data_IF_993175081001
#
_entry.id   IF_993175081001
#
_cell.length_a   1.000
_cell.length_b   1.000
_cell.length_c   1.000
_cell.angle_alpha   90.00
_cell.angle_beta   90.00
_cell.angle_gamma   90.00
#
_symmetry.space_group_name_H-M   'P 1'
#
loop_
_entity.id
_entity.type
_entity.pdbx_description
1 polymer ?
#
# COMPACT_ATOMS: atom_id res chain seq x y z
N UNK A 1 53.62 1.68 -15.27
CA UNK A 1 51.99 2.57 -14.86
C UNK A 1 52.09 1.52 -13.67
N UNK A 2 51.65 2.36 -12.30
CA UNK A 2 51.52 1.28 -10.97
C UNK A 2 50.04 1.18 -10.82
N UNK A 3 49.14 -0.33 -11.25
CA UNK A 3 48.23 -1.02 -11.03
C UNK A 3 47.82 -0.67 -9.49
N UNK A 4 48.45 0.09 -8.44
CA UNK A 4 48.07 0.21 -7.44
C UNK A 4 47.10 1.28 -7.02
N UNK A 5 47.30 2.74 -8.29
CA UNK A 5 46.39 3.95 -8.38
C UNK A 5 44.90 3.54 -8.67
N UNK A 6 44.63 2.61 -9.79
CA UNK A 6 43.42 2.20 -10.37
C UNK A 6 42.36 1.66 -9.71
N UNK A 7 42.69 1.06 -8.43
CA UNK A 7 41.78 0.03 -7.55
C UNK A 7 41.37 0.77 -6.43
N UNK A 8 41.76 2.02 -6.32
CA UNK A 8 41.30 3.05 -5.37
C UNK A 8 39.72 3.03 -5.15
N UNK A 9 38.95 3.42 -6.44
CA UNK A 9 37.51 3.72 -6.99
C UNK A 9 37.05 2.54 -6.72
N UNK A 10 37.45 1.30 -6.93
CA UNK A 10 36.88 0.02 -6.90
C UNK A 10 36.75 -0.62 -5.39
N UNK A 11 37.70 -0.17 -4.56
CA UNK A 11 37.72 0.02 -3.62
C UNK A 11 36.40 0.16 -2.82
N UNK A 12 36.58 1.45 -2.94
CA UNK A 12 35.20 2.69 -2.04
C UNK A 12 34.08 1.90 -2.81
N UNK A 13 33.37 1.56 -3.65
CA UNK A 13 32.44 1.04 -4.43
C UNK A 13 32.38 -0.53 -3.86
N UNK A 14 33.25 -1.32 -3.49
CA UNK A 14 32.78 -2.80 -2.80
C UNK A 14 32.87 -2.30 -1.17
N UNK A 15 33.12 -1.14 -0.66
CA UNK A 15 33.21 -1.08 0.90
C UNK A 15 31.64 -0.51 0.74
N UNK A 16 31.32 0.77 -0.37
CA UNK A 16 29.51 0.49 0.00
C UNK A 16 28.50 -0.69 -0.13
N UNK A 17 29.51 -1.57 -1.39
CA UNK A 17 28.60 -2.93 -1.46
C UNK A 17 28.48 -3.70 0.00
N UNK A 18 29.26 -3.42 0.23
CA UNK A 18 30.12 -4.75 1.63
C UNK A 18 28.66 -4.11 2.57
N UNK A 19 28.59 -2.53 2.84
CA UNK A 19 27.88 -1.85 4.01
C UNK A 19 26.22 -2.03 3.94
N UNK A 20 25.96 -2.12 2.13
CA UNK A 20 24.05 -2.41 1.92
C UNK A 20 24.06 -3.74 2.19
N UNK A 21 24.83 -4.68 1.82
CA UNK A 21 24.32 -5.96 2.25
C UNK A 21 24.05 -6.00 3.73
N UNK A 22 25.00 -5.46 4.52
CA UNK A 22 25.44 -5.81 6.17
C UNK A 22 24.21 -5.20 6.62
N UNK A 23 23.48 -3.86 5.98
CA UNK A 23 22.43 -3.13 6.51
C UNK A 23 21.30 -3.96 5.80
N UNK A 24 21.16 -4.80 5.21
CA UNK A 24 20.20 -5.14 4.33
C UNK A 24 19.54 -6.26 5.79
N UNK A 25 20.51 -7.12 5.99
CA UNK A 25 20.64 -7.98 7.32
C UNK A 25 19.68 -7.43 8.45
N UNK A 26 20.65 -6.60 8.66
CA UNK A 26 20.32 -5.81 10.22
C UNK A 26 18.90 -5.07 9.90
N UNK A 27 18.33 -4.45 9.00
CA UNK A 27 16.77 -4.17 8.40
C UNK A 27 15.84 -5.54 8.40
N UNK A 28 16.47 -6.58 7.92
CA UNK A 28 15.29 -7.93 8.04
C UNK A 28 15.30 -8.29 9.43
N UNK A 29 16.22 -8.41 10.55
CA UNK A 29 16.81 -8.48 11.95
C UNK A 29 15.55 -7.90 12.39
N UNK A 30 15.47 -6.63 11.92
CA UNK A 30 14.77 -5.39 13.00
C UNK A 30 13.01 -5.84 12.60
N UNK A 31 13.21 -6.39 11.21
CA UNK A 31 11.45 -6.43 11.06
C UNK A 31 11.14 -7.20 11.94
N UNK A 32 11.48 -8.30 12.12
CA UNK A 32 11.59 -10.56 12.69
C UNK A 32 11.65 -9.57 14.14
N UNK A 33 12.40 -8.73 14.46
CA UNK A 33 12.30 -8.50 16.03
C UNK A 33 11.48 -7.57 16.77
N UNK A 34 10.64 -6.77 16.33
CA UNK A 34 9.29 -5.85 16.75
C UNK A 34 8.92 -5.13 15.83
N UNK A 35 9.80 -4.63 14.82
CA UNK A 35 9.16 -3.90 14.05
C UNK A 35 7.54 -3.99 13.27
N UNK A 36 7.38 -5.09 13.00
CA UNK A 36 6.28 -5.66 12.27
C UNK A 36 4.97 -5.24 13.49
N UNK A 37 5.49 -5.88 14.72
CA UNK A 37 5.13 -5.31 16.21
C UNK A 37 4.35 -3.74 16.79
N UNK A 38 5.30 -3.27 16.75
CA UNK A 38 5.00 -1.98 16.33
C UNK A 38 4.38 -0.89 15.75
N UNK A 39 4.30 -1.40 14.34
CA UNK A 39 3.43 -0.82 13.01
C UNK A 39 1.88 -1.27 13.81
N UNK A 40 1.76 -2.37 14.06
CA UNK A 40 0.48 -3.05 14.32
C UNK A 40 -0.10 -2.44 15.59
N UNK A 41 0.73 -2.29 16.71
CA UNK A 41 0.59 -1.76 17.73
C UNK A 41 -0.26 0.11 17.62
N UNK A 42 0.54 0.51 17.23
CA UNK A 42 0.12 2.06 16.53
C UNK A 42 -0.83 2.50 15.73
N UNK A 43 -1.10 1.77 14.82
CA UNK A 43 -1.77 1.48 13.69
C UNK A 43 -3.12 1.38 14.58
N UNK A 44 -3.08 0.24 15.50
CA UNK A 44 -4.41 -0.15 16.43
C UNK A 44 -4.86 1.06 17.85
N UNK A 45 -3.53 1.83 18.03
CA UNK A 45 -3.81 2.85 18.64
C UNK A 45 -4.15 4.11 18.40
N UNK A 46 -3.93 4.40 17.05
CA UNK A 46 -4.35 5.20 16.35
C UNK A 46 -5.70 5.45 15.55
N UNK A 47 -6.34 3.92 15.10
CA UNK A 47 -7.64 4.07 15.16
C UNK A 47 -8.37 3.90 16.09
N UNK A 48 -7.92 3.07 17.69
CA UNK A 48 -8.91 3.49 18.27
C UNK A 48 -9.00 4.62 18.83
N UNK A 49 -7.96 5.20 18.85
CA UNK A 49 -8.34 6.82 19.42
C UNK A 49 -9.22 7.67 18.54
N UNK A 50 -9.06 7.75 17.22
CA UNK A 50 -10.00 8.60 15.87
C UNK A 50 -11.66 7.51 15.85
N UNK A 51 -11.54 6.97 16.47
CA UNK A 51 -12.84 6.04 16.34
C UNK A 51 -12.88 5.41 14.73
N UNK A 52 -11.52 5.07 13.88
CA UNK A 52 -11.51 4.82 12.36
C UNK A 52 -11.64 3.23 12.75
N UNK A 53 -12.48 2.31 12.17
CA UNK A 53 -13.11 1.15 11.92
C UNK A 53 -12.00 0.43 10.81
N UNK A 54 -11.35 -0.85 11.41
CA UNK A 54 -10.81 -1.63 11.01
C UNK A 54 -9.76 -2.93 11.38
N UNK A 55 -9.68 -3.61 10.36
CA UNK A 55 -8.77 -5.08 10.49
C UNK A 55 -7.10 -4.51 10.13
N UNK A 56 -6.36 -5.73 11.04
CA UNK A 56 -5.13 -5.53 11.25
C UNK A 56 -4.68 -7.09 10.75
N UNK A 57 -4.65 -7.27 8.88
CA UNK A 57 -4.13 -8.15 8.63
C UNK A 57 -2.62 -8.70 8.69
N UNK A 58 -2.23 -9.78 8.85
CA UNK A 58 -0.24 -9.73 8.60
C UNK A 58 -0.35 -11.27 7.57
N UNK A 59 1.11 -10.97 6.66
CA UNK A 59 1.18 -11.72 5.99
C UNK A 59 2.07 -11.93 5.75
N UNK A 60 2.53 -13.57 6.02
CA UNK A 60 3.61 -13.54 6.02
C UNK A 60 4.44 -15.45 4.71
N UNK A 61 4.08 -15.21 3.88
CA UNK A 61 3.96 -16.42 2.78
C UNK A 61 5.32 -16.30 2.55
N UNK A 62 6.20 -15.69 2.45
CA UNK A 62 7.27 -15.68 1.66
C UNK A 62 7.91 -14.99 2.43
N UNK A 63 9.42 -15.79 3.27
CA UNK A 63 10.47 -15.33 4.28
C UNK A 63 10.82 -14.15 3.95
N UNK A 64 11.29 -13.28 4.66
CA UNK A 64 11.78 -11.61 4.77
C UNK A 64 10.97 -10.88 3.67
N UNK A 65 9.37 -11.41 3.01
CA UNK A 65 8.85 -10.62 2.07
C UNK A 65 7.03 -10.17 3.15
N UNK A 66 6.90 -10.56 4.33
CA UNK A 66 6.09 -9.88 5.20
C UNK A 66 5.56 -8.96 5.02
N UNK A 67 4.14 -8.32 5.27
CA UNK A 67 3.16 -7.38 4.90
C UNK A 67 2.19 -7.34 6.41
N UNK A 68 2.09 -6.25 6.86
CA UNK A 68 1.39 -5.65 7.89
C UNK A 68 -0.07 -4.87 6.89
N UNK A 69 -0.89 -4.84 6.97
CA UNK A 69 -1.98 -4.40 6.39
C UNK A 69 -3.04 -4.03 7.31
N UNK A 70 -3.43 -2.62 7.09
CA UNK A 70 -4.94 -2.24 7.89
C UNK A 70 -5.81 -1.59 6.69
N UNK A 71 -7.16 -2.59 6.80
CA UNK A 71 -8.02 -2.84 6.05
C UNK A 71 -8.82 -2.26 6.36
N UNK A 72 -9.75 -1.13 5.95
CA UNK A 72 -11.47 -0.76 5.68
C UNK A 72 -12.44 -1.88 5.57
N UNK A 73 -11.97 -2.82 5.49
CA UNK A 73 -13.47 -4.11 4.96
C UNK A 73 -13.58 -4.43 4.04
N UNK A 74 -14.69 -5.10 3.90
CA UNK A 74 -15.24 -5.21 3.15
C UNK A 74 -16.83 -4.75 3.02
N UNK A 75 -17.74 -4.33 1.77
CA UNK A 75 -19.50 -4.01 2.06
C UNK A 75 -19.74 -4.45 0.65
N UNK A 76 -20.72 -4.48 0.58
CA UNK A 76 -22.32 -4.69 -0.87
C UNK A 76 -21.79 -3.13 -1.50
N UNK A 77 -21.25 -3.18 -2.54
CA UNK A 77 -21.50 -2.17 -2.93
C UNK A 77 -22.98 -1.66 -4.19
N UNK A 78 -23.60 -2.36 -3.51
CA UNK A 78 -25.06 -1.94 -4.31
C UNK A 78 -25.24 -1.99 -5.73
N UNK A 79 -24.52 -2.77 -6.19
CA UNK A 79 -24.49 -3.38 -7.55
C UNK A 79 -24.94 -4.76 -7.82
N UNK A 80 -25.14 -5.60 -8.85
CA UNK A 80 -25.27 -6.68 -8.88
C UNK A 80 -25.65 -6.76 -10.37
N UNK A 81 -24.96 -8.01 -10.47
CA UNK A 81 -25.53 -8.48 -11.99
C UNK A 81 -26.02 -9.88 -12.01
N UNK A 82 -27.32 -9.55 -12.69
CA UNK A 82 -28.41 -10.66 -13.44
C UNK A 82 -27.92 -12.04 -13.93
N UNK A 83 -27.49 -13.28 -13.02
CA UNK A 83 -26.77 -14.48 -13.14
C UNK A 83 -27.88 -15.48 -14.07
N UNK A 84 -29.44 -15.33 -13.80
CA UNK A 84 -30.10 -16.32 -14.36
C UNK A 84 -31.30 -15.40 -13.97
N UNK A 85 -32.78 -15.77 -14.42
CA UNK A 85 -33.99 -15.21 -14.12
C UNK A 85 -34.31 -15.54 -12.93
N UNK A 86 -34.40 -14.19 -12.21
CA UNK A 86 -34.49 -13.58 -11.29
C UNK A 86 -33.84 -13.69 -9.96
N UNK A 87 -32.11 -14.76 -10.22
CA UNK A 87 -31.33 -15.04 -9.24
C UNK A 87 -30.17 -13.55 -9.48
N UNK A 88 -29.79 -12.60 -8.73
CA UNK A 88 -29.11 -11.78 -8.64
C UNK A 88 -27.80 -11.62 -7.77
N UNK A 89 -26.76 -11.23 -7.85
CA UNK A 89 -25.31 -11.63 -7.47
C UNK A 89 -24.67 -10.35 -7.21
N UNK A 90 -24.83 -9.56 -5.64
CA UNK A 90 -24.15 -8.48 -5.24
C UNK A 90 -22.76 -8.74 -5.57
N UNK A 91 -22.28 -7.55 -6.31
CA UNK A 91 -20.77 -7.38 -6.18
C UNK A 91 -20.11 -6.55 -4.83
N UNK A 92 -19.21 -7.13 -4.17
CA UNK A 92 -18.13 -6.78 -3.47
C UNK A 92 -17.27 -5.38 -3.47
N UNK A 93 -17.40 -4.39 -2.45
CA UNK A 93 -17.06 -3.58 -2.64
C UNK A 93 -15.29 -4.03 -1.78
N UNK A 94 -14.21 -3.60 -1.67
CA UNK A 94 -13.25 -3.83 -1.15
C UNK A 94 -12.89 -1.72 -0.41
N UNK A 95 -12.76 -1.31 0.49
CA UNK A 95 -12.83 -0.09 1.41
C UNK A 95 -11.07 0.38 1.59
N UNK A 96 -10.39 -0.24 0.64
CA UNK A 96 -9.13 -0.08 0.55
C UNK A 96 -8.21 -0.23 1.51
N UNK A 97 -6.84 -0.51 1.47
CA UNK A 97 -6.07 -0.52 3.01
C UNK A 97 -4.57 -0.11 2.75
N UNK A 98 -3.60 0.38 4.01
CA UNK A 98 -2.76 0.83 4.21
C UNK A 98 -1.94 -0.41 4.28
N UNK A 99 -0.47 -0.15 3.46
CA UNK A 99 0.44 -1.69 3.68
C UNK A 99 1.91 -1.23 3.83
N UNK A 100 2.26 -2.15 4.79
CA UNK A 100 3.67 -1.69 5.47
C UNK A 100 4.08 -3.34 5.08
N UNK A 101 4.96 -3.12 3.57
CA UNK A 101 5.58 -4.38 3.14
C UNK A 101 6.98 -4.68 3.26
N UNK A 102 7.80 -5.58 3.73
CA UNK A 102 9.28 -5.63 3.34
C UNK A 102 9.65 -5.62 2.54
N UNK A 103 10.68 -5.40 1.65
CA UNK A 103 11.16 -5.73 0.04
C UNK A 103 12.11 -6.73 0.52
N UNK A 104 12.66 -6.80 -0.13
CA UNK A 104 13.31 -7.90 -0.70
C UNK A 104 15.07 -7.51 0.10
N UNK A 105 15.51 -5.98 0.28
CA UNK A 105 16.40 -5.19 0.57
C UNK A 105 16.27 -4.94 2.05
N UNK A 106 15.15 -5.64 2.93
CA UNK A 106 15.12 -5.65 4.64
C UNK A 106 14.20 -3.99 4.49
N UNK A 107 14.53 -2.96 3.60
CA UNK A 107 13.52 -2.04 3.53
C UNK A 107 11.30 -2.08 3.87
N UNK A 108 11.62 -1.03 4.17
CA UNK A 108 9.56 -0.86 4.28
C UNK A 108 8.87 -0.05 3.32
N UNK A 109 8.43 -0.41 2.48
CA UNK A 109 7.75 -0.09 1.57
C UNK A 109 6.24 0.07 1.94
N UNK A 110 5.67 1.85 1.91
CA UNK A 110 4.14 1.69 2.58
C UNK A 110 3.70 2.27 1.04
N UNK A 111 2.18 1.90 1.48
CA UNK A 111 1.15 1.60 0.03
C UNK A 111 -0.04 2.02 0.39
N UNK A 112 -0.83 2.52 -0.46
CA UNK A 112 -2.65 2.22 -0.30
C UNK A 112 -2.73 1.93 -1.63
N UNK A 113 -4.11 0.63 -1.31
CA UNK A 113 -3.95 0.30 -2.04
C UNK A 113 -5.60 0.98 -1.99
N UNK A 114 -6.18 1.66 -3.40
CA UNK A 114 -7.70 2.18 -3.24
C UNK A 114 -8.90 1.08 -2.90
N UNK A 115 -9.75 1.79 -2.49
CA UNK A 115 -11.31 1.10 -2.74
C UNK A 115 -11.11 0.75 -4.47
N UNK A 116 -12.07 -0.23 -4.51
CA UNK A 116 -12.16 -0.77 -5.97
C UNK A 116 -13.83 -1.93 -6.07
N UNK A 117 -14.30 -2.04 -6.70
CA UNK A 117 -15.86 -3.43 -6.70
C UNK A 117 -15.11 -4.35 -7.46
N UNK A 118 -15.30 -5.17 -6.80
CA UNK A 118 -15.47 -6.90 -7.57
C UNK A 118 -15.49 -6.94 -8.81
N UNK A 119 -14.89 -7.33 -9.76
CA UNK A 119 -15.60 -7.81 -11.13
C UNK A 119 -16.04 -6.33 -11.86
N UNK A 120 -15.81 -4.96 -11.18
CA UNK A 120 -16.31 -3.87 -12.27
C UNK A 120 -15.04 -2.81 -11.98
N UNK A 121 -14.67 -2.64 -13.18
CA UNK A 121 -14.03 -1.54 -13.78
C UNK A 121 -12.50 -2.41 -13.45
N UNK A 122 -11.43 -1.67 -13.87
CA UNK A 122 -9.95 -1.71 -13.09
C UNK A 122 -9.49 -0.87 -12.38
N UNK A 123 -8.87 -2.00 -11.26
CA UNK A 123 -8.59 -1.16 -9.89
C UNK A 123 -7.42 -0.13 -9.84
N UNK A 124 -7.75 1.03 -9.47
CA UNK A 124 -6.37 2.28 -9.71
C UNK A 124 -5.46 1.59 -8.94
N UNK A 125 -3.61 1.82 -10.00
CA UNK A 125 -2.87 1.59 -9.38
C UNK A 125 -2.44 1.97 -7.73
N UNK A 126 -2.20 1.45 -6.72
CA UNK A 126 -1.77 1.54 -5.78
C UNK A 126 -0.89 2.87 -5.62
N UNK A 127 -1.11 4.02 -4.30
CA UNK A 127 -0.40 4.75 -4.07
C UNK A 127 0.76 4.59 -3.38
N UNK A 128 2.32 4.84 -3.60
CA UNK A 128 2.91 4.29 -3.08
C UNK A 128 3.38 5.97 -2.26
N UNK A 129 3.28 5.86 -0.94
CA UNK A 129 3.71 6.80 0.23
C UNK A 129 4.92 7.00 0.04
N UNK A 130 6.00 6.14 0.67
CA UNK A 130 7.44 5.87 0.22
C UNK A 130 7.78 4.35 0.72
N UNK A 131 8.92 4.25 0.78
CA UNK A 131 10.13 3.15 1.07
C UNK A 131 11.09 3.77 2.20
N UNK A 132 11.09 3.17 3.64
CA UNK A 132 11.56 3.34 4.66
C UNK A 132 12.91 2.45 4.72
N UNK A 133 13.65 2.83 5.76
CA UNK A 133 14.50 2.22 6.41
C UNK A 133 13.39 1.50 7.98
N UNK A 134 13.56 0.61 8.28
CA UNK A 134 13.66 0.43 9.65
C UNK A 134 13.26 1.18 10.70
N UNK A 135 14.29 2.30 11.14
CA UNK A 135 14.94 3.03 11.67
C UNK A 135 14.37 4.17 11.48
N UNK A 136 13.61 4.44 10.51
CA UNK A 136 12.94 5.73 10.17
C UNK A 136 11.46 6.00 10.43
N UNK A 137 10.92 4.88 10.21
CA UNK A 137 9.43 4.26 10.49
C UNK A 137 9.48 4.77 12.42
N UNK A 138 8.85 6.27 12.47
CA UNK A 138 8.99 6.64 13.98
C UNK A 138 7.15 7.12 14.33
N UNK A 139 6.69 6.85 15.26
CA UNK A 139 5.20 7.21 15.70
C UNK A 139 4.90 8.17 14.62
N UNK A 140 4.74 9.50 14.59
CA UNK A 140 4.68 10.48 13.52
C UNK A 140 4.31 10.34 11.95
N UNK A 141 5.38 9.28 12.00
CA UNK A 141 5.02 8.57 10.56
C UNK A 141 3.99 7.38 10.38
N UNK A 142 3.18 7.45 11.53
CA UNK A 142 2.14 5.99 11.47
C UNK A 142 1.02 7.12 11.37
N UNK A 143 1.04 7.86 11.93
CA UNK A 143 -0.19 9.41 12.09
C UNK A 143 -0.15 9.92 10.25
N UNK A 144 0.94 10.10 10.37
CA UNK A 144 0.66 10.70 8.55
C UNK A 144 0.13 9.72 7.68
N UNK A 145 0.56 8.37 7.59
CA UNK A 145 0.49 7.92 6.79
C UNK A 145 -0.86 6.93 6.75
N UNK A 146 -1.57 7.10 7.96
CA UNK A 146 -3.27 6.96 8.04
C UNK A 146 -3.99 8.07 7.71
N UNK A 147 -3.00 8.91 8.22
CA UNK A 147 -4.16 10.77 7.74
C UNK A 147 -3.93 10.77 5.88
N UNK A 148 -2.96 10.17 5.39
CA UNK A 148 -3.24 10.48 3.92
C UNK A 148 -3.84 8.96 3.38
N UNK A 149 -4.12 7.99 3.79
CA UNK A 149 -4.84 7.08 3.81
C UNK A 149 -6.50 7.17 3.68
N UNK A 150 -6.47 7.70 4.67
CA UNK A 150 -8.02 8.31 5.24
C UNK A 150 -8.73 9.55 4.17
N UNK A 151 -7.59 9.92 3.79
CA UNK A 151 -7.40 11.13 3.15
C UNK A 151 -7.98 10.66 1.44
N UNK A 152 -6.93 9.78 0.83
CA UNK A 152 -7.62 9.20 -0.53
C UNK A 152 -8.25 8.38 -0.47
N UNK A 153 -9.03 7.38 0.77
CA UNK A 153 -10.31 7.02 0.62
C UNK A 153 -11.27 7.78 0.45
N UNK A 154 -11.14 8.82 1.50
CA UNK A 154 -12.44 9.91 0.71
C UNK A 154 -13.02 10.36 -0.13
N UNK A 155 -11.39 10.68 -0.68
CA UNK A 155 -11.39 11.14 -1.78
C UNK A 155 -12.14 10.45 -3.36
N UNK A 156 -11.83 9.22 -3.42
CA UNK A 156 -12.84 8.12 -3.96
C UNK A 156 -13.91 7.75 -3.46
N UNK A 157 -14.38 8.21 -2.33
CA UNK A 157 -16.11 8.03 -2.22
C UNK A 157 -16.16 8.87 -2.44
N UNK A 158 -16.13 9.91 -1.86
CA UNK A 158 -16.37 11.46 -2.50
C UNK A 158 -16.40 11.98 -3.73
N UNK A 159 -16.58 10.49 -4.65
CA UNK A 159 -16.17 10.81 -6.02
C UNK A 159 -17.35 11.70 -7.01
N UNK A 160 -17.16 12.96 -7.68
CA UNK A 160 -18.18 13.54 -8.53
C UNK A 160 -17.66 13.98 -9.49
N UNK A 161 -18.60 13.16 -10.77
CA UNK A 161 -18.33 13.31 -12.40
C UNK A 161 -17.74 14.42 -12.95
N UNK A 162 -18.59 15.45 -11.81
CA UNK A 162 -18.50 17.22 -12.54
C UNK A 162 -17.05 18.22 -12.06
N UNK A 163 -16.86 17.54 -11.34
CA UNK A 163 -15.43 18.21 -10.88
C UNK A 163 -14.05 17.10 -11.51
N UNK A 164 -13.55 17.95 -12.67
CA UNK A 164 -12.17 17.46 -13.51
C UNK A 164 -12.13 16.74 -14.29
N UNK A 165 -12.19 17.00 -15.52
CA UNK A 165 -11.32 16.79 -16.79
C UNK A 165 -11.75 15.50 -17.00
N UNK A 166 -12.93 14.85 -17.19
CA UNK A 166 -13.40 13.42 -17.74
C UNK A 166 -11.80 12.39 -17.95
N UNK A 167 -11.22 12.42 -18.53
CA UNK A 167 -9.97 11.36 -18.82
C UNK A 167 -9.36 11.37 -17.51
N UNK A 168 -8.56 12.12 -16.27
CA UNK A 168 -8.32 12.03 -15.25
C UNK A 168 -9.18 11.44 -14.01
N UNK A 169 -9.54 11.46 -14.70
CA UNK A 169 -11.31 11.50 -12.89
C UNK A 169 -11.65 9.73 -13.16
N UNK A 170 -11.43 9.62 -14.15
CA UNK A 170 -11.50 8.30 -14.34
C UNK A 170 -10.66 7.31 -14.58
N UNK A 171 -9.52 7.56 -14.20
CA UNK A 171 -8.36 6.76 -14.03
C UNK A 171 -8.14 6.48 -12.21
N UNK A 172 -8.13 7.88 -11.53
CA UNK A 172 -8.33 7.83 -10.23
C UNK A 172 -8.99 6.53 -9.45
N UNK A 173 -10.52 6.52 -9.70
CA UNK A 173 -11.36 5.83 -9.17
C UNK A 173 -11.22 4.10 -9.72
N UNK A 174 -10.80 3.98 -10.75
CA UNK A 174 -10.81 2.74 -11.48
C UNK A 174 -12.03 2.35 -12.33
N UNK A 175 -12.81 3.43 -13.12
CA UNK A 175 -14.41 3.15 -13.16
C UNK A 175 -13.89 3.66 -14.74
N UNK A 176 -14.38 3.11 -15.77
CA UNK A 176 -14.16 3.69 -17.15
C UNK A 176 -15.85 3.99 -17.41
N UNK A 177 -16.25 5.04 -17.72
CA UNK A 177 -17.41 5.57 -17.97
C UNK A 177 -18.09 5.19 -19.08
N UNK A 178 -18.71 3.65 -19.40
CA UNK A 178 -19.10 3.04 -20.75
C UNK A 178 -20.02 3.80 -21.46
N UNK A 179 -19.96 5.29 -21.54
CA UNK A 179 -20.80 6.08 -22.05
C UNK A 179 -19.81 6.14 -23.58
N UNK A 180 -19.28 6.09 -24.08
CA UNK A 180 -18.51 5.80 -25.38
C UNK A 180 -19.30 4.11 -25.81
N UNK A 181 -19.94 4.57 -26.69
CA UNK A 181 -20.92 4.03 -27.86
C UNK A 181 -20.14 3.08 -28.75
N UNK A 182 -20.56 2.00 -29.50
CA UNK A 182 -19.86 1.82 -30.10
C UNK A 182 -19.55 2.49 -31.33
N UNK A 183 -18.31 2.87 -32.03
CA UNK A 183 -17.89 3.33 -33.07
C UNK A 183 -18.49 2.42 -34.55
#
# INVERSE_FOLDING_TARGET
MNVTNDFSNLQRKVEVYKEILKNTEIYRQRWRDGLKTEIREHLTEIAAATGLQGQIDEREELDNLGAVIFNLGTVKSGMSHEVAENIRRDLIKQNGSLIYQQLFNGKILVLINYPFIENYGQPAPPKTIGIYRPEELKAPFYVRHLETFVQEVTHWEDYDDDDNGGAKAHQQIGFHANFDGPQ
#
